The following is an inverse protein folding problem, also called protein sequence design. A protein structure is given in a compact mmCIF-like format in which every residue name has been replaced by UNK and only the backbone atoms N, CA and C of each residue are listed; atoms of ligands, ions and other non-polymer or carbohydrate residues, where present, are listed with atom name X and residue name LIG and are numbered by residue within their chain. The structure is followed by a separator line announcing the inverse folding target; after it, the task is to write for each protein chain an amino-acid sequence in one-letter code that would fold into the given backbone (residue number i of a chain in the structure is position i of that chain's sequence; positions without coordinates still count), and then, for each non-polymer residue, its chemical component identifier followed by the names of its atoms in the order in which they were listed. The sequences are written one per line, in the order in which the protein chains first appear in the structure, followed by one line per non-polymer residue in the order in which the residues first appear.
data_IF_603506582863
#
_entry.id   IF_603506582863
#
_cell.length_a   1.000
_cell.length_b   1.000
_cell.length_c   1.000
_cell.angle_alpha   90.00
_cell.angle_beta   90.00
_cell.angle_gamma   90.00
#
_symmetry.space_group_name_H-M   'P 1'
#
loop_
_entity.id
_entity.type
_entity.pdbx_description
1 polymer ?
#
# COMPACT_ATOMS: atom_id res chain seq x y z
N UNK A 1 69.36 -17.11 -8.76
CA UNK A 1 69.29 -15.54 -7.64
C UNK A 1 67.40 -16.23 -7.25
N UNK A 2 67.28 -15.92 -6.02
CA UNK A 2 66.20 -16.00 -5.42
C UNK A 2 64.89 -15.48 -6.33
N UNK A 3 63.63 -16.12 -6.82
CA UNK A 3 62.66 -15.25 -6.86
C UNK A 3 61.60 -16.08 -5.91
N UNK A 4 60.64 -15.82 -5.21
CA UNK A 4 60.00 -16.15 -4.01
C UNK A 4 58.26 -15.47 -4.29
N UNK A 5 57.83 -16.19 -5.40
CA UNK A 5 56.14 -15.08 -5.53
C UNK A 5 55.32 -16.37 -4.08
N UNK A 6 55.17 -15.48 -3.35
CA UNK A 6 54.12 -16.32 -2.33
C UNK A 6 52.11 -15.33 -2.73
N UNK A 7 52.21 -16.52 -3.80
CA UNK A 7 50.48 -16.70 -4.33
C UNK A 7 49.66 -16.50 -2.75
N UNK A 8 48.95 -15.61 -2.33
CA UNK A 8 48.01 -14.92 -0.90
C UNK A 8 46.63 -15.47 -1.99
N UNK A 9 46.16 -16.80 -1.96
CA UNK A 9 44.92 -17.56 -2.33
C UNK A 9 43.92 -16.57 -0.82
N UNK A 10 43.58 -15.69 -1.21
CA UNK A 10 42.91 -14.53 -0.27
C UNK A 10 40.94 -15.59 -0.67
N UNK A 11 40.31 -16.56 0.12
CA UNK A 11 39.26 -17.28 0.17
C UNK A 11 38.25 -16.05 0.39
N UNK A 12 37.70 -15.54 -0.32
CA UNK A 12 36.36 -14.72 -0.29
C UNK A 12 35.24 -15.69 0.07
N UNK A 13 35.01 -16.30 1.18
CA UNK A 13 33.77 -16.71 1.52
C UNK A 13 32.56 -15.35 1.47
N UNK A 14 31.80 -16.06 0.16
CA UNK A 14 30.41 -15.44 0.15
C UNK A 14 29.79 -15.90 1.01
N UNK A 15 29.81 -15.44 2.33
CA UNK A 15 28.35 -15.43 3.22
C UNK A 15 27.24 -15.13 1.88
N UNK A 16 26.30 -16.35 2.29
CA UNK A 16 24.90 -16.13 1.39
C UNK A 16 23.86 -14.72 2.35
N UNK A 17 23.86 -14.31 1.19
CA UNK A 17 23.01 -12.88 1.81
C UNK A 17 21.61 -13.62 1.59
N UNK A 18 21.42 -14.61 3.12
CA UNK A 18 19.62 -14.63 3.20
C UNK A 18 19.03 -13.51 2.70
N UNK A 19 18.10 -13.38 1.79
CA UNK A 19 16.97 -11.98 1.70
C UNK A 19 16.49 -11.34 2.78
N UNK A 20 16.97 -10.31 3.60
CA UNK A 20 16.64 -9.78 4.49
C UNK A 20 15.38 -9.34 4.25
N UNK A 21 13.94 -9.77 4.11
CA UNK A 21 12.61 -9.32 4.05
C UNK A 21 12.13 -8.81 4.94
N UNK A 22 11.52 -7.26 4.65
CA UNK A 22 11.41 -6.18 5.64
C UNK A 22 10.40 -6.38 6.75
N UNK A 23 10.78 -6.58 8.10
CA UNK A 23 9.87 -6.41 9.19
C UNK A 23 8.11 -6.65 8.33
N UNK A 24 7.85 -5.93 8.35
CA UNK A 24 6.61 -5.75 7.06
C UNK A 24 6.15 -7.03 6.62
N UNK A 25 7.16 -7.62 5.80
CA UNK A 25 7.02 -8.79 4.99
C UNK A 25 6.95 -9.75 5.87
N UNK A 26 7.83 -10.29 6.60
CA UNK A 26 8.01 -10.98 7.40
C UNK A 26 6.60 -11.41 8.44
N UNK A 27 5.88 -10.09 8.57
CA UNK A 27 4.71 -10.13 9.81
C UNK A 27 3.63 -10.78 8.49
N UNK A 28 3.62 -10.03 7.70
CA UNK A 28 2.63 -10.45 6.43
C UNK A 28 2.16 -11.91 6.33
N UNK A 29 3.89 -12.39 6.13
CA UNK A 29 3.31 -13.93 6.24
C UNK A 29 3.29 -15.02 7.55
N UNK A 30 3.38 -14.27 8.48
CA UNK A 30 3.16 -14.42 9.81
C UNK A 30 1.63 -14.61 9.60
N UNK A 31 1.08 -13.60 9.61
CA UNK A 31 -0.41 -13.30 9.54
C UNK A 31 -1.11 -14.08 8.67
N UNK A 32 -0.82 -14.38 7.14
CA UNK A 32 -0.96 -15.19 6.21
C UNK A 32 -0.81 -16.54 6.93
N UNK A 33 0.26 -17.24 7.37
CA UNK A 33 0.09 -18.18 7.91
C UNK A 33 -0.44 -18.91 8.83
N UNK A 34 -0.89 -18.11 9.85
CA UNK A 34 -2.12 -17.80 10.95
C UNK A 34 -3.27 -18.36 10.32
N UNK A 35 -3.46 -17.59 9.11
CA UNK A 35 -4.89 -17.47 8.86
C UNK A 35 -4.79 -19.16 7.67
N UNK A 36 -4.50 -19.01 6.78
CA UNK A 36 -4.03 -20.81 6.19
C UNK A 36 -4.12 -21.49 7.10
N UNK A 37 -3.47 -21.75 8.42
CA UNK A 37 -3.45 -22.69 9.45
C UNK A 37 -5.26 -22.97 9.66
N UNK A 38 -5.88 -22.07 9.95
CA UNK A 38 -7.58 -22.22 9.72
C UNK A 38 -8.05 -22.72 9.08
N UNK A 39 -7.81 -21.58 7.80
CA UNK A 39 -8.62 -22.20 6.63
C UNK A 39 -8.14 -23.70 5.99
N UNK A 40 -6.95 -24.19 5.89
CA UNK A 40 -6.85 -25.10 5.47
C UNK A 40 -6.68 -26.64 6.26
N UNK A 41 -6.82 -26.14 7.66
CA UNK A 41 -6.34 -27.23 8.93
C UNK A 41 -4.85 -27.46 9.09
N UNK A 42 -3.76 -26.64 8.79
CA UNK A 42 -2.20 -26.40 8.40
C UNK A 42 -1.92 -26.08 9.66
N UNK A 43 -1.39 -27.57 10.49
CA UNK A 43 -0.58 -27.55 11.80
C UNK A 43 0.74 -27.08 11.94
N UNK A 44 1.19 -26.90 10.61
CA UNK A 44 2.86 -26.44 10.01
C UNK A 44 3.01 -25.07 10.02
N UNK A 45 1.48 -24.40 9.52
CA UNK A 45 1.30 -22.99 9.26
C UNK A 45 0.79 -22.48 10.89
N UNK A 46 0.42 -22.98 11.28
CA UNK A 46 0.42 -22.21 12.65
C UNK A 46 1.12 -22.32 13.69
N UNK A 47 1.66 -24.22 13.51
CA UNK A 47 3.61 -23.31 14.77
C UNK A 47 4.11 -22.73 14.03
N UNK A 48 4.33 -22.56 12.71
CA UNK A 48 5.06 -21.09 12.16
C UNK A 48 4.84 -19.68 12.79
N UNK A 49 3.22 -19.24 12.76
CA UNK A 49 2.81 -18.29 13.33
C UNK A 49 2.34 -17.90 14.50
N UNK A 50 2.09 -19.03 15.65
CA UNK A 50 1.86 -18.90 16.52
C UNK A 50 2.63 -19.19 17.86
N UNK A 51 3.07 -18.01 18.64
CA UNK A 51 3.84 -19.05 19.87
C UNK A 51 3.51 -20.02 21.01
N UNK A 52 3.71 -20.67 21.30
CA UNK A 52 3.28 -21.84 22.27
C UNK A 52 2.52 -21.12 23.41
N UNK A 53 3.02 -19.92 23.65
CA UNK A 53 2.09 -19.12 24.69
C UNK A 53 0.99 -17.64 24.44
N UNK A 54 0.33 -18.50 23.38
CA UNK A 54 -0.60 -17.66 22.87
C UNK A 54 -1.86 -17.52 23.56
N UNK A 55 -2.05 -15.93 24.14
CA UNK A 55 -3.52 -15.84 24.33
C UNK A 55 -4.06 -15.27 23.53
N UNK A 56 -5.18 -15.91 22.86
CA UNK A 56 -6.37 -15.57 22.21
C UNK A 56 -7.62 -15.86 22.91
N UNK A 57 -8.54 -14.93 23.02
CA UNK A 57 -9.63 -14.86 23.40
C UNK A 57 -10.99 -13.84 22.25
N UNK A 58 -11.97 -14.00 22.53
CA UNK A 58 -13.08 -13.19 21.21
C UNK A 58 -14.25 -13.05 22.30
N UNK A 59 -15.16 -12.62 21.29
CA UNK A 59 -16.44 -11.84 21.59
C UNK A 59 -17.35 -13.00 19.54
N UNK A 60 -18.67 -13.25 20.33
CA UNK A 60 -19.34 -13.40 19.41
C UNK A 60 -20.61 -12.95 19.62
N UNK A 61 -21.16 -12.43 18.15
CA UNK A 61 -22.63 -11.72 17.99
C UNK A 61 -23.60 -12.56 18.36
N UNK A 62 -24.82 -12.42 19.28
CA UNK A 62 -25.58 -13.40 19.54
C UNK A 62 -26.86 -13.06 18.41
N UNK A 63 -27.26 -13.94 17.78
CA UNK A 63 -28.48 -13.75 16.80
C UNK A 63 -29.90 -13.06 17.48
N UNK A 64 -30.06 -13.42 18.73
CA UNK A 64 -31.33 -13.40 19.23
C UNK A 64 -31.56 -11.53 20.03
N UNK A 65 -30.14 -11.26 20.53
CA UNK A 65 -29.80 -10.16 21.22
C UNK A 65 -29.31 -8.92 20.07
N UNK A 66 -28.44 -9.21 19.36
CA UNK A 66 -27.51 -8.69 18.81
C UNK A 66 -26.26 -8.46 19.51
N UNK A 67 -26.07 -8.60 20.78
CA UNK A 67 -25.05 -8.10 21.73
C UNK A 67 -23.67 -9.14 21.21
N UNK A 68 -22.95 -8.65 21.58
CA UNK A 68 -21.23 -9.56 21.25
C UNK A 68 -21.31 -9.77 23.02
N UNK A 69 -20.85 -11.22 22.53
CA UNK A 69 -20.86 -11.98 24.24
C UNK A 69 -19.61 -12.53 24.05
N UNK A 70 -19.13 -12.84 25.63
CA UNK A 70 -17.46 -13.58 25.33
C UNK A 70 -17.68 -14.92 24.73
N UNK A 71 -17.11 -15.45 23.78
CA UNK A 71 -17.38 -16.52 23.43
C UNK A 71 -16.01 -17.81 24.56
N UNK A 72 -14.97 -18.29 23.84
CA UNK A 72 -13.88 -18.35 24.14
C UNK A 72 -12.53 -18.11 24.42
N UNK A 73 -11.59 -18.94 25.16
CA UNK A 73 -10.00 -18.60 25.13
C UNK A 73 -9.70 -19.89 23.90
N UNK A 74 -9.13 -19.31 23.20
CA UNK A 74 -8.20 -20.49 22.50
C UNK A 74 -6.54 -20.40 22.33
N UNK A 75 -6.14 -21.77 23.43
CA UNK A 75 -5.01 -22.01 23.64
C UNK A 75 -4.03 -22.25 22.36
N UNK A 76 -2.87 -22.57 22.37
CA UNK A 76 -2.25 -22.58 21.20
C UNK A 76 -2.47 -24.57 20.85
N UNK A 77 -2.72 -25.28 21.92
CA UNK A 77 -2.67 -26.54 21.68
C UNK A 77 -4.35 -26.88 20.69
N UNK A 78 -4.71 -25.88 21.79
CA UNK A 78 -6.68 -25.91 20.80
C UNK A 78 -6.25 -25.58 19.99
N UNK A 79 -5.96 -24.77 19.25
CA UNK A 79 -5.83 -23.87 18.32
C UNK A 79 -5.50 -25.19 17.35
N UNK A 80 -4.03 -25.44 17.42
CA UNK A 80 -3.48 -27.14 16.98
C UNK A 80 -4.58 -27.74 16.63
N UNK A 81 -5.83 -28.28 17.33
CA UNK A 81 -6.67 -29.24 17.41
C UNK A 81 -7.78 -29.06 17.10
N UNK A 82 -8.08 -27.78 16.73
CA UNK A 82 -9.36 -27.00 15.80
C UNK A 82 -8.20 -27.28 14.46
N UNK A 83 -7.30 -27.08 13.94
CA UNK A 83 -6.98 -26.81 12.59
C UNK A 83 -6.43 -28.90 12.20
N UNK A 84 -6.39 -29.62 12.92
CA UNK A 84 -6.44 -30.50 12.47
C UNK A 84 -7.83 -31.49 12.31
N UNK A 85 -8.94 -31.16 13.23
CA UNK A 85 -10.03 -31.43 13.11
C UNK A 85 -10.49 -30.52 11.86
N UNK A 86 -10.01 -29.20 11.05
CA UNK A 86 -10.79 -28.85 10.65
C UNK A 86 -10.35 -29.68 9.03
N UNK A 87 -9.29 -29.95 9.06
CA UNK A 87 -8.67 -31.27 7.94
C UNK A 87 -9.20 -32.58 7.68
N UNK A 88 -9.30 -32.94 9.06
CA UNK A 88 -10.16 -34.48 8.82
C UNK A 88 -11.47 -34.39 8.46
N UNK A 89 -11.96 -33.37 8.45
CA UNK A 89 -13.77 -32.95 8.54
C UNK A 89 -13.82 -32.35 7.21
N UNK A 90 -12.24 -32.48 6.25
CA UNK A 90 -12.98 -31.55 5.14
C UNK A 90 -12.97 -30.69 4.94
N UNK A 91 -13.17 -30.07 6.20
CA UNK A 91 -13.79 -28.21 5.97
C UNK A 91 -13.17 -27.01 5.75
N UNK A 92 -12.11 -27.52 4.51
CA UNK A 92 -11.11 -26.46 3.96
C UNK A 92 -11.72 -25.44 3.00
N UNK A 93 -11.26 -24.18 3.62
CA UNK A 93 -11.66 -23.21 2.74
C UNK A 93 -10.98 -22.65 2.00
N UNK A 94 -11.57 -22.02 0.32
CA UNK A 94 -10.62 -21.60 -0.53
C UNK A 94 -10.74 -19.69 -0.64
N UNK A 95 -11.62 -19.54 0.20
CA UNK A 95 -12.50 -17.79 0.24
C UNK A 95 -11.91 -16.79 -0.11
N UNK A 96 -11.44 -16.17 -1.00
CA UNK A 96 -10.60 -14.87 -0.63
C UNK A 96 -11.32 -13.36 -0.56
N UNK A 97 -12.50 -13.47 -0.61
CA UNK A 97 -13.39 -12.30 -0.14
C UNK A 97 -12.96 -11.90 0.77
N UNK A 98 -13.14 -12.19 2.29
CA UNK A 98 -13.14 -12.30 3.76
C UNK A 98 -11.57 -12.09 4.27
N UNK A 99 -10.90 -12.78 3.37
CA UNK A 99 -9.26 -12.55 4.24
C UNK A 99 -8.76 -11.40 3.40
N UNK A 100 -7.95 -10.59 4.49
CA UNK A 100 -7.37 -9.79 4.85
C UNK A 100 -6.48 -9.35 5.68
N UNK A 101 -5.10 -8.94 5.73
CA UNK A 101 -4.32 -8.53 6.53
C UNK A 101 -3.55 -7.38 6.82
N UNK A 102 -3.14 -6.82 7.63
CA UNK A 102 -3.18 -5.22 7.97
C UNK A 102 -1.93 -5.21 8.70
N UNK A 103 -0.66 -4.70 8.20
CA UNK A 103 0.61 -4.53 9.57
C UNK A 103 -0.22 -3.09 10.14
N UNK A 104 -0.35 -2.23 11.63
CA UNK A 104 -1.01 -1.37 11.81
C UNK A 104 0.43 -0.47 12.58
N UNK A 105 1.13 -1.33 13.17
CA UNK A 105 2.70 -0.39 14.03
C UNK A 105 3.73 -1.80 13.71
N UNK A 106 4.78 -1.27 13.59
CA UNK A 106 5.75 -2.19 14.25
C UNK A 106 6.60 -1.47 15.00
N UNK A 107 7.48 -1.39 15.74
CA UNK A 107 8.46 -1.40 16.62
C UNK A 107 9.58 -2.14 17.00
N UNK A 108 10.85 -1.62 17.63
CA UNK A 108 11.70 -2.44 17.51
C UNK A 108 11.84 -4.03 17.83
N UNK A 109 10.85 -4.73 18.82
CA UNK A 109 10.77 -5.81 19.03
C UNK A 109 9.44 -6.65 18.64
N UNK A 110 8.23 -5.55 19.14
CA UNK A 110 6.83 -5.51 18.91
C UNK A 110 6.00 -5.27 17.56
N UNK A 111 5.29 -5.79 17.35
CA UNK A 111 4.58 -4.88 16.16
C UNK A 111 2.27 -5.33 16.61
N UNK A 112 2.00 -4.43 15.86
CA UNK A 112 0.48 -4.46 16.20
C UNK A 112 -0.22 -4.92 14.60
N UNK A 113 -1.05 -6.05 14.19
CA UNK A 113 -1.62 -6.00 12.83
C UNK A 113 -3.63 -6.56 13.12
N UNK A 114 -3.98 -6.46 12.35
CA UNK A 114 -5.12 -6.86 11.92
C UNK A 114 -5.21 -8.19 10.75
N UNK A 115 -5.68 -8.89 11.24
CA UNK A 115 -6.49 -9.95 10.45
C UNK A 115 -8.35 -9.91 10.26
N UNK A 116 -8.37 -10.17 8.77
CA UNK A 116 -9.76 -10.42 9.10
C UNK A 116 -9.67 -11.70 8.17
N UNK A 117 -10.64 -12.84 8.85
CA UNK A 117 -11.11 -14.25 8.39
C UNK A 117 -12.78 -14.74 8.13
N UNK A 118 -12.87 -15.88 7.86
CA UNK A 118 -14.38 -16.03 7.80
C UNK A 118 -15.34 -15.93 9.30
N UNK A 119 -14.32 -16.33 10.12
CA UNK A 119 -14.74 -16.21 11.64
C UNK A 119 -15.00 -14.80 12.16
N UNK A 120 -14.65 -13.49 11.50
CA UNK A 120 -14.48 -12.33 11.71
C UNK A 120 -13.28 -11.21 11.55
N UNK A 121 -13.19 -10.82 13.00
CA UNK A 121 -11.63 -9.62 13.08
C UNK A 121 -11.32 -10.16 14.32
N UNK A 122 -9.36 -9.87 13.66
CA UNK A 122 -9.10 -10.33 15.05
C UNK A 122 -7.44 -9.20 14.73
N UNK A 123 -8.12 -8.66 16.54
CA UNK A 123 -6.55 -7.59 16.62
C UNK A 123 -5.46 -8.48 17.02
N UNK A 124 -4.58 -8.36 16.60
CA UNK A 124 -2.81 -9.39 16.86
C UNK A 124 -1.75 -8.71 17.43
N UNK A 125 -1.27 -9.11 18.53
CA UNK A 125 0.04 -8.59 18.81
C UNK A 125 1.19 -9.55 18.64
N UNK A 126 2.01 -9.03 17.65
CA UNK A 126 3.30 -10.04 17.65
C UNK A 126 4.55 -9.77 18.45
N UNK A 127 5.42 -10.33 18.48
CA UNK A 127 7.35 -10.12 19.01
C UNK A 127 7.96 -10.96 18.09
N UNK A 128 9.47 -10.21 18.35
CA UNK A 128 10.11 -10.37 17.37
C UNK A 128 11.22 -11.50 18.54
N UNK A 129 11.41 -13.18 17.76
CA UNK A 129 12.37 -13.64 18.80
C UNK A 129 13.35 -13.98 17.74
N UNK A 130 14.77 -14.02 17.28
CA UNK A 130 16.19 -14.17 16.74
C UNK A 130 15.66 -13.87 15.43
N UNK A 131 14.97 -13.28 15.37
CA UNK A 131 14.68 -12.52 13.68
C UNK A 131 13.52 -12.91 13.25
N UNK A 132 12.49 -13.76 14.26
CA UNK A 132 11.06 -14.58 13.40
C UNK A 132 10.19 -13.64 14.45
N UNK A 133 9.59 -13.35 13.80
CA UNK A 133 8.06 -12.64 14.02
C UNK A 133 6.79 -13.55 14.16
N UNK A 134 6.15 -13.71 15.74
CA UNK A 134 5.01 -14.70 15.91
C UNK A 134 4.17 -13.77 16.58
N UNK A 135 3.05 -14.58 16.66
CA UNK A 135 1.94 -14.15 17.09
C UNK A 135 1.46 -14.40 18.46
N UNK A 136 1.38 -13.83 19.97
CA UNK A 136 1.20 -13.98 21.26
C UNK A 136 -0.07 -13.38 21.64
N UNK A 137 -0.80 -12.54 21.17
CA UNK A 137 -1.79 -12.24 21.90
C UNK A 137 -3.07 -11.87 20.58
N UNK A 138 -4.33 -12.65 20.64
CA UNK A 138 -5.22 -12.10 19.74
C UNK A 138 -6.68 -11.39 20.54
N UNK A 139 -7.31 -10.60 20.23
CA UNK A 139 -8.42 -10.48 20.63
C UNK A 139 -9.13 -10.19 19.21
N UNK A 140 -10.76 -10.90 19.40
CA UNK A 140 -11.11 -10.95 18.59
C UNK A 140 -13.06 -10.94 18.35
N UNK A 141 -13.50 -10.69 17.49
CA UNK A 141 -15.01 -10.57 16.73
C UNK A 141 -15.43 -11.09 16.26
N UNK A 142 -16.81 -11.86 15.88
CA UNK A 142 -17.68 -12.36 14.51
C UNK A 142 -19.07 -12.68 15.17
N UNK A 143 -19.69 -12.84 14.05
CA UNK A 143 -19.20 -13.76 12.89
C UNK A 143 -18.87 -12.33 11.96
N UNK A 144 -18.26 -12.38 11.10
CA UNK A 144 -17.41 -11.76 10.05
C UNK A 144 -18.68 -10.40 9.46
N UNK A 145 -19.16 -9.29 9.60
CA UNK A 145 -19.81 -8.49 8.96
C UNK A 145 -19.36 -7.42 7.62
N UNK A 146 -19.91 -7.75 6.31
CA UNK A 146 -19.58 -7.35 4.93
C UNK A 146 -19.22 -5.70 5.81
N UNK A 147 -19.60 -5.01 6.09
CA UNK A 147 -19.49 -3.52 6.77
C UNK A 147 -17.89 -3.72 6.91
N UNK A 148 -17.57 -4.36 7.42
CA UNK A 148 -15.86 -4.32 7.91
C UNK A 148 -14.98 -4.24 6.21
N UNK A 149 -15.30 -4.92 5.47
CA UNK A 149 -14.41 -4.85 4.01
C UNK A 149 -14.97 -3.54 3.49
N UNK A 150 -15.81 -2.83 3.64
CA UNK A 150 -16.17 -1.04 3.25
C UNK A 150 -15.90 0.05 3.83
N UNK A 151 -15.18 -0.68 5.41
CA UNK A 151 -14.62 0.79 6.18
C UNK A 151 -13.23 0.15 6.49
N UNK A 152 -12.74 -0.84 5.69
CA UNK A 152 -10.81 -0.98 5.88
C UNK A 152 -10.48 -1.09 4.30
N UNK A 153 -11.23 -1.46 3.36
CA UNK A 153 -10.37 -1.23 2.08
C UNK A 153 -10.53 -0.45 0.77
N UNK A 154 -10.75 1.16 0.88
CA UNK A 154 -10.52 1.59 0.00
C UNK A 154 -10.02 3.02 -0.17
N UNK A 155 -8.27 2.64 -0.35
CA UNK A 155 -7.55 3.77 -0.38
C UNK A 155 -7.46 4.52 -1.56
N UNK A 156 -7.80 5.44 -1.88
CA UNK A 156 -6.96 6.31 -3.54
C UNK A 156 -6.30 7.07 -2.92
N UNK A 157 -4.92 6.49 -3.58
CA UNK A 157 -3.74 7.53 -3.54
C UNK A 157 -3.59 8.19 -5.02
N UNK A 158 -3.44 9.80 -4.45
CA UNK A 158 -3.73 10.88 -6.03
C UNK A 158 -2.14 11.16 -6.19
N UNK A 159 -1.54 11.45 -7.21
CA UNK A 159 0.32 11.44 -7.24
C UNK A 159 -0.28 13.00 -8.24
N UNK A 160 0.20 14.23 -7.81
CA UNK A 160 -0.59 14.77 -8.11
C UNK A 160 1.21 16.25 -9.08
N UNK A 161 1.10 16.48 -10.05
CA UNK A 161 2.58 17.08 -10.69
C UNK A 161 2.07 18.19 -11.70
N UNK A 162 2.90 19.05 -11.74
CA UNK A 162 2.58 20.35 -12.47
C UNK A 162 3.26 19.52 -13.95
N UNK A 163 2.66 20.03 -15.21
CA UNK A 163 3.75 19.87 -16.69
C UNK A 163 5.17 20.32 -16.42
N UNK A 164 6.08 19.44 -17.36
CA UNK A 164 7.28 19.65 -17.36
C UNK A 164 7.79 21.53 -17.68
N UNK A 165 9.42 21.23 -18.51
CA UNK A 165 9.63 22.63 -18.85
C UNK A 165 9.02 22.77 -20.09
N UNK A 166 8.59 23.90 -20.46
CA UNK A 166 7.52 24.27 -21.42
C UNK A 166 8.25 25.09 -22.47
N UNK A 167 8.55 25.22 -23.58
CA UNK A 167 9.30 26.00 -24.67
C UNK A 167 8.21 27.47 -24.43
N UNK A 168 8.46 28.47 -24.29
CA UNK A 168 8.42 30.03 -24.24
C UNK A 168 9.13 30.97 -25.55
N UNK A 169 9.75 30.48 -26.04
CA UNK A 169 10.44 31.49 -26.98
C UNK A 169 9.13 32.22 -27.96
N UNK A 170 8.64 31.97 -27.95
CA UNK A 170 7.03 32.54 -28.71
C UNK A 170 6.09 32.78 -27.38
N UNK A 171 6.06 33.82 -27.07
CA UNK A 171 4.85 34.34 -26.42
C UNK A 171 3.46 34.40 -26.68
N UNK A 172 3.41 34.02 -28.01
CA UNK A 172 1.68 34.01 -28.45
C UNK A 172 1.42 32.52 -28.89
N UNK A 173 2.45 31.92 -28.79
CA UNK A 173 1.86 30.64 -28.76
C UNK A 173 0.98 29.89 -27.22
N UNK A 174 -0.32 29.65 -27.56
CA UNK A 174 -0.80 29.40 -26.13
C UNK A 174 -1.17 28.02 -26.05
N UNK A 175 -0.43 26.76 -26.59
CA UNK A 175 -0.07 25.27 -26.28
C UNK A 175 1.35 25.43 -27.04
N UNK A 176 2.13 25.72 -25.85
CA UNK A 176 3.65 25.33 -26.24
C UNK A 176 4.03 23.75 -26.06
N UNK A 177 5.31 23.22 -26.70
CA UNK A 177 5.61 21.65 -26.33
C UNK A 177 6.20 21.83 -25.42
N UNK A 178 6.85 20.53 -24.84
CA UNK A 178 7.94 21.02 -24.01
C UNK A 178 9.63 21.11 -24.67
N UNK A 179 10.23 21.57 -23.70
CA UNK A 179 12.05 21.83 -23.84
C UNK A 179 12.50 20.88 -23.99
N UNK A 180 13.67 20.47 -24.37
CA UNK A 180 14.55 19.27 -24.03
C UNK A 180 14.70 18.75 -22.50
N UNK A 181 14.93 20.08 -22.03
CA UNK A 181 14.33 19.81 -20.11
C UNK A 181 13.41 19.46 -19.72
N UNK A 182 12.39 19.65 -20.58
CA UNK A 182 11.22 19.61 -20.45
C UNK A 182 10.98 18.04 -20.82
N UNK A 183 11.35 17.35 -21.67
CA UNK A 183 11.29 16.09 -22.33
C UNK A 183 12.54 15.12 -21.05
N UNK A 184 13.32 15.92 -21.05
CA UNK A 184 13.77 14.30 -20.02
C UNK A 184 13.70 14.49 -18.16
N UNK A 185 12.53 16.11 -18.09
CA UNK A 185 11.84 15.56 -16.34
C UNK A 185 11.00 14.66 -16.93
N UNK A 186 10.29 14.66 -17.83
CA UNK A 186 8.91 13.83 -18.23
C UNK A 186 9.31 12.35 -18.08
N UNK A 187 10.60 11.89 -18.81
CA UNK A 187 11.33 10.66 -18.65
C UNK A 187 11.59 10.76 -17.32
N UNK A 188 12.25 11.32 -16.55
CA UNK A 188 12.96 11.48 -15.32
C UNK A 188 11.64 10.92 -13.94
N UNK A 189 10.23 11.54 -14.43
CA UNK A 189 9.26 11.15 -13.36
C UNK A 189 8.98 9.53 -14.03
N UNK A 190 8.76 9.08 -15.20
CA UNK A 190 8.18 7.20 -15.05
C UNK A 190 9.34 6.61 -14.76
N UNK A 191 10.45 7.54 -14.15
CA UNK A 191 11.47 6.44 -13.53
C UNK A 191 11.31 6.70 -12.16
N UNK A 192 11.28 7.75 -11.70
CA UNK A 192 11.05 8.12 -10.32
C UNK A 192 9.54 7.01 -9.90
N UNK A 193 8.62 7.20 -10.68
CA UNK A 193 7.41 6.49 -10.42
C UNK A 193 7.26 5.16 -11.07
N UNK A 194 8.24 4.18 -11.40
CA UNK A 194 8.38 2.84 -12.26
C UNK A 194 7.76 2.05 -10.87
N UNK A 195 7.95 2.20 -9.90
CA UNK A 195 7.57 1.13 -9.00
C UNK A 195 6.38 1.22 -8.43
N UNK A 196 4.86 2.33 -9.08
CA UNK A 196 3.85 2.95 -8.38
C UNK A 196 3.34 2.50 -9.70
N UNK A 197 2.27 1.45 -9.35
CA UNK A 197 1.09 1.02 -10.66
C UNK A 197 0.25 1.89 -10.22
N UNK A 198 0.16 2.81 -11.43
CA UNK A 198 -0.95 3.69 -11.22
C UNK A 198 -2.30 2.46 -12.20
N UNK A 199 -3.75 2.86 -11.29
CA UNK A 199 -4.70 2.36 -12.33
C UNK A 199 -5.42 3.29 -13.58
N UNK A 200 -4.90 4.44 -13.52
CA UNK A 200 -5.14 5.39 -14.16
C UNK A 200 -4.45 7.28 -14.86
N UNK A 201 -4.08 7.39 -15.34
CA UNK A 201 -3.64 8.87 -15.25
C UNK A 201 -4.56 10.19 -16.36
N UNK A 202 -4.64 10.54 -15.28
CA UNK A 202 -5.17 12.37 -16.11
C UNK A 202 -3.80 13.34 -16.47
N UNK A 203 -4.49 14.05 -17.59
CA UNK A 203 -3.74 15.07 -18.49
C UNK A 203 -4.57 16.46 -18.33
N UNK A 204 -4.52 17.45 -18.40
CA UNK A 204 -4.97 18.22 -19.32
C UNK A 204 -4.88 18.51 -20.63
N UNK A 205 -5.64 18.90 -21.77
CA UNK A 205 -5.45 18.24 -23.10
C UNK A 205 -4.82 19.93 -23.46
N UNK A 206 -3.10 20.21 -22.96
CA UNK A 206 -2.34 20.75 -23.67
C UNK A 206 -0.95 19.93 -24.20
N UNK A 207 -0.37 20.41 -24.89
CA UNK A 207 0.92 19.86 -25.35
C UNK A 207 1.48 19.15 -24.61
N UNK A 208 2.19 20.26 -23.51
CA UNK A 208 3.21 20.17 -22.48
C UNK A 208 2.29 19.37 -21.47
N UNK A 209 1.31 19.20 -21.11
CA UNK A 209 1.15 17.66 -20.25
C UNK A 209 0.59 17.30 -20.68
N UNK A 210 0.36 16.79 -22.17
CA UNK A 210 0.30 15.22 -22.67
C UNK A 210 1.76 14.99 -22.63
N UNK A 211 2.83 15.52 -23.17
CA UNK A 211 4.06 14.94 -23.08
C UNK A 211 4.72 14.37 -21.80
N UNK A 212 4.29 15.73 -20.82
CA UNK A 212 4.45 15.31 -18.90
C UNK A 212 3.98 13.70 -18.79
N UNK A 213 2.80 13.58 -18.88
CA UNK A 213 1.96 12.45 -18.51
C UNK A 213 2.54 10.98 -19.47
N UNK A 214 3.02 10.99 -20.57
CA UNK A 214 3.27 9.83 -21.66
C UNK A 214 4.16 9.10 -21.27
N UNK A 215 5.41 9.20 -20.94
CA UNK A 215 6.27 8.51 -20.42
C UNK A 215 5.66 7.42 -19.10
N UNK A 216 5.35 8.33 -18.29
CA UNK A 216 4.57 7.48 -17.06
C UNK A 216 3.54 6.21 -17.55
N UNK A 217 2.57 6.59 -18.32
CA UNK A 217 1.55 6.77 -18.73
C UNK A 217 2.10 5.31 -19.78
N UNK A 218 2.92 5.41 -20.58
CA UNK A 218 3.39 4.06 -21.61
C UNK A 218 4.14 3.13 -20.57
N UNK A 219 5.10 3.50 -19.52
CA UNK A 219 5.83 2.78 -18.49
C UNK A 219 4.67 1.65 -17.89
N UNK A 220 3.63 2.19 -17.26
CA UNK A 220 2.19 1.66 -16.81
C UNK A 220 1.30 0.52 -17.56
N UNK A 221 1.73 1.15 -19.37
CA UNK A 221 0.66 0.28 -20.01
C UNK A 221 -0.78 1.02 -19.97
N UNK A 222 -1.06 2.32 -20.08
CA UNK A 222 -2.53 3.02 -19.88
C UNK A 222 -2.74 3.87 -20.08
N UNK A 223 -3.64 4.12 -21.06
CA UNK A 223 -4.29 5.41 -21.88
C UNK A 223 -4.08 6.84 -20.70
N UNK A 224 -4.33 7.78 -21.38
CA UNK A 224 -4.16 9.04 -20.71
C UNK A 224 -5.41 9.48 -21.18
N UNK A 225 -5.97 10.31 -19.85
CA UNK A 225 -7.46 10.36 -19.77
C UNK A 225 -7.61 12.06 -19.96
N UNK A 226 -7.99 12.90 -20.78
CA UNK A 226 -8.19 13.76 -20.61
C UNK A 226 -9.12 14.61 -19.70
N UNK A 227 -9.10 16.08 -18.90
CA UNK A 227 -10.02 16.20 -18.12
C UNK A 227 -9.91 17.69 -18.36
N UNK A 228 -10.99 18.89 -18.40
CA UNK A 228 -11.11 20.24 -18.21
C UNK A 228 -10.82 20.41 -16.95
N UNK A 229 -9.23 21.68 -16.57
CA UNK A 229 -9.04 22.49 -15.41
C UNK A 229 -10.16 23.00 -15.25
N UNK A 230 -10.86 23.66 -15.48
CA UNK A 230 -11.95 24.52 -15.16
C UNK A 230 -13.25 23.99 -14.31
N UNK A 231 -13.50 22.56 -15.17
CA UNK A 231 -14.71 22.15 -15.02
C UNK A 231 -14.58 20.69 -14.04
N UNK A 232 -13.11 20.38 -13.23
CA UNK A 232 -13.03 19.25 -12.45
C UNK A 232 -13.84 19.39 -11.39
N UNK A 233 -15.08 18.98 -11.00
CA UNK A 233 -15.23 18.68 -9.44
C UNK A 233 -14.90 17.25 -9.03
N UNK A 234 -14.23 17.98 -7.66
CA UNK A 234 -13.48 17.30 -6.72
C UNK A 234 -14.26 15.92 -6.01
N UNK A 235 -15.79 16.10 -5.82
CA UNK A 235 -16.13 15.23 -5.27
C UNK A 235 -16.52 13.95 -6.31
N UNK A 236 -17.06 14.43 -7.59
CA UNK A 236 -17.65 13.71 -8.46
C UNK A 236 -16.02 12.56 -9.08
N UNK A 237 -15.05 13.22 -9.44
CA UNK A 237 -13.52 12.73 -9.59
C UNK A 237 -13.60 11.48 -8.43
N UNK A 238 -13.26 12.28 -7.05
CA UNK A 238 -13.06 11.04 -5.94
C UNK A 238 -13.89 10.10 -6.19
N UNK A 239 -14.99 9.95 -6.27
CA UNK A 239 -16.12 8.78 -6.58
C UNK A 239 -15.80 7.95 -7.34
N UNK A 240 -15.51 8.22 -8.54
CA UNK A 240 -14.80 8.11 -9.94
C UNK A 240 -14.04 7.05 -9.63
N UNK A 241 -12.83 7.56 -8.83
CA UNK A 241 -11.43 7.07 -8.68
C UNK A 241 -11.27 6.31 -7.05
N UNK A 242 -12.75 6.40 -6.16
CA UNK A 242 -12.50 5.56 -5.35
C UNK A 242 -11.81 4.27 -5.37
N UNK A 243 -10.78 4.08 -4.70
CA UNK A 243 -9.89 2.46 -4.35
C UNK A 243 -8.43 2.30 -5.16
N UNK A 244 -8.44 3.73 -6.19
CA UNK A 244 -7.53 2.96 -7.28
C UNK A 244 -5.88 4.22 -7.35
N UNK A 245 -4.56 4.07 -7.65
CA UNK A 245 -3.98 5.19 -7.47
C UNK A 245 -3.84 6.00 -8.61
N UNK A 246 -3.50 6.80 -9.00
CA UNK A 246 -4.32 7.78 -9.91
C UNK A 246 -2.91 8.91 -10.22
N UNK A 247 -2.44 9.41 -11.26
CA UNK A 247 -1.59 10.28 -11.47
C UNK A 247 -2.39 11.20 -11.99
N UNK A 248 -2.17 12.73 -11.90
CA UNK A 248 -2.73 13.42 -12.34
C UNK A 248 -1.67 15.07 -12.35
N UNK A 249 -1.75 15.19 -14.13
CA UNK A 249 -1.12 16.16 -14.62
C UNK A 249 -1.64 17.77 -14.86
N UNK A 250 -1.22 18.64 -13.99
CA UNK A 250 -1.74 19.88 -14.33
C UNK A 250 -1.21 20.94 -14.47
N UNK A 251 -1.29 22.12 -14.12
CA UNK A 251 -0.33 23.26 -14.12
C UNK A 251 -0.37 24.21 -12.75
N UNK A 252 0.84 25.10 -12.95
CA UNK A 252 1.00 26.10 -11.67
C UNK A 252 -0.09 26.28 -10.30
N UNK A 253 -1.14 26.57 -11.19
CA UNK A 253 -2.45 27.33 -10.42
C UNK A 253 -3.40 26.47 -9.87
N UNK A 254 -3.56 25.21 -11.27
CA UNK A 254 -4.53 24.02 -10.90
C UNK A 254 -4.05 22.99 -10.25
N UNK A 255 -2.62 22.37 -9.86
CA UNK A 255 -2.21 21.54 -9.12
C UNK A 255 -2.35 22.08 -7.72
N UNK A 256 -1.87 22.83 -7.40
CA UNK A 256 -2.18 23.12 -5.69
C UNK A 256 -3.65 23.09 -5.49
N UNK A 257 -4.19 23.99 -6.06
CA UNK A 257 -5.73 24.15 -6.18
C UNK A 257 -6.57 22.50 -5.65
N UNK A 258 -6.36 21.79 -7.23
CA UNK A 258 -6.82 20.22 -6.85
C UNK A 258 -6.70 19.81 -5.91
N UNK A 259 -5.24 20.07 -5.50
CA UNK A 259 -4.79 19.16 -4.25
C UNK A 259 -5.79 19.31 -3.27
N UNK A 260 -5.44 20.95 -2.82
CA UNK A 260 -6.29 21.23 -1.31
C UNK A 260 -8.02 20.75 -1.51
N UNK A 261 -8.25 20.60 -2.95
CA UNK A 261 -9.37 20.43 -3.34
C UNK A 261 -10.09 18.89 -3.17
N UNK A 262 -9.24 18.26 -3.36
CA UNK A 262 -9.18 16.65 -2.75
C UNK A 262 -9.05 16.32 -0.76
N UNK A 263 -8.30 16.80 -0.35
CA UNK A 263 -8.45 17.40 0.97
C UNK A 263 -9.35 18.05 1.44
N UNK A 264 -10.20 18.57 0.93
CA UNK A 264 -10.67 19.29 1.88
C UNK A 264 -10.54 20.92 2.71
N UNK A 265 -9.02 21.42 2.40
CA UNK A 265 -8.76 22.27 3.35
C UNK A 265 -7.76 22.92 2.04
N UNK A 266 -7.53 24.42 2.64
CA UNK A 266 -6.79 25.34 2.19
C UNK A 266 -5.05 25.06 2.65
N UNK A 267 -4.47 23.69 2.36
CA UNK A 267 -2.90 23.48 2.86
C UNK A 267 -2.26 24.14 2.02
N UNK A 268 -2.00 24.31 0.43
CA UNK A 268 -1.12 24.10 -0.15
C UNK A 268 -1.68 25.89 -1.05
N UNK A 269 -0.14 26.82 -1.52
CA UNK A 269 -0.55 27.97 -1.99
C UNK A 269 -0.25 27.82 -3.52
N UNK A 270 -0.16 27.99 -4.64
CA UNK A 270 -0.25 28.36 -5.58
C UNK A 270 1.48 28.44 -6.18
N UNK A 271 2.04 27.91 -6.80
CA UNK A 271 3.46 27.54 -7.13
C UNK A 271 3.85 28.34 -8.14
N UNK A 272 5.38 29.31 -8.35
CA UNK A 272 6.09 30.04 -9.20
C UNK A 272 5.80 29.13 -10.32
N UNK A 273 5.23 29.57 -11.74
CA UNK A 273 5.52 29.35 -12.86
C UNK A 273 6.36 28.65 -13.74
N UNK A 274 7.36 28.72 -12.90
CA UNK A 274 8.86 28.17 -13.31
C UNK A 274 8.95 26.93 -11.77
N UNK A 275 8.56 26.85 -11.28
CA UNK A 275 8.10 25.52 -10.41
C UNK A 275 7.78 24.35 -10.90
N UNK A 276 8.61 22.87 -11.68
CA UNK A 276 8.03 21.95 -12.44
C UNK A 276 8.48 20.73 -11.81
N UNK A 277 9.16 21.10 -10.38
CA UNK A 277 9.71 19.66 -9.44
C UNK A 277 8.95 19.31 -8.40
N UNK A 278 7.76 19.96 -8.28
CA UNK A 278 6.85 19.43 -7.25
C UNK A 278 5.79 18.39 -7.38
N UNK A 279 6.31 16.88 -6.23
CA UNK A 279 5.48 15.76 -6.35
C UNK A 279 4.02 16.44 -5.27
N UNK A 280 2.96 16.18 -5.66
CA UNK A 280 1.63 16.01 -4.37
C UNK A 280 1.89 14.63 -4.29
N UNK A 281 1.59 14.38 -2.83
CA UNK A 281 0.83 12.71 -2.73
C UNK A 281 -0.35 12.93 -2.11
N UNK A 282 -1.57 12.23 -2.37
CA UNK A 282 -2.69 12.93 -1.37
C UNK A 282 -3.20 11.19 -1.05
N UNK A 283 -3.96 10.83 -0.03
CA UNK A 283 -4.07 9.94 0.78
C UNK A 283 -5.47 9.99 0.95
N UNK A 284 -6.26 9.56 0.56
CA UNK A 284 -7.82 9.38 1.02
C UNK A 284 -7.77 7.64 1.18
N UNK A 285 -8.68 7.55 2.96
CA UNK A 285 -9.10 6.46 3.45
C UNK A 285 -10.60 7.29 3.66
N UNK A 286 -11.18 6.27 4.12
CA UNK A 286 -13.19 6.32 4.80
C UNK A 286 -12.33 7.32 6.10
N UNK A 287 -11.80 7.01 6.68
CA UNK A 287 -11.23 7.88 8.07
C UNK A 287 -10.37 9.29 8.39
N UNK A 288 -9.63 9.10 6.96
CA UNK A 288 -8.47 10.32 6.79
C UNK A 288 -8.14 10.66 5.35
N UNK A 289 -7.59 11.98 5.31
CA UNK A 289 -7.39 12.12 4.04
C UNK A 289 -6.31 13.11 4.69
N UNK A 290 -4.73 12.89 3.87
CA UNK A 290 -3.26 12.97 4.16
C UNK A 290 -2.84 13.06 3.18
N UNK A 291 -1.47 14.64 3.34
CA UNK A 291 -0.64 14.98 2.08
C UNK A 291 0.34 15.26 2.43
N UNK A 292 1.37 14.77 1.43
CA UNK A 292 2.94 15.66 1.06
C UNK A 292 3.13 15.63 0.43
N UNK A 293 4.31 16.49 0.19
CA UNK A 293 4.81 17.46 -0.69
C UNK A 293 6.70 16.99 -0.67
N UNK A 294 6.87 16.52 -2.24
CA UNK A 294 8.20 16.42 -2.35
C UNK A 294 8.88 17.51 -3.63
N UNK A 295 9.90 17.67 -3.41
CA UNK A 295 10.35 18.27 -4.52
C UNK A 295 11.49 17.27 -5.18
N UNK A 296 11.32 16.63 -6.31
CA UNK A 296 12.25 15.92 -6.84
C UNK A 296 13.15 16.97 -8.37
N UNK A 297 14.46 17.36 -8.00
CA UNK A 297 15.13 18.14 -9.36
C UNK A 297 15.53 17.15 -10.17
#
# INVERSE_FOLDING_TARGET
MKYFLATVLLLFSFSLFAQDTSDKAQIEITLNNYIDGFYKGDTLKLKAALKPRLYKFGYWKNKDTGDYEYYEQLTYDNALKMARNTKEKGKIRTETKMRSVKVLEISNHIAAAKVTGFWGLDYVLLSKDNGKWMIEQVIWEGPFEEEFIEKSHKTTTYYLIRHAEKDRSDKTNRDPHLTEDGLKRAENWANILKDVKFDMVYSTDYNRTKETAAPTAKVNNIEVTYYDPRNMNSKEFMEMTKGKTVLVVGHSNTTPMFTNSLLGEKKYEMIADDNNANLYIVTITKDSKTSSVLKID
#
